data_IF_018518171351
#
_entry.id   IF_018518171351
#
_cell.length_a   1.000
_cell.length_b   1.000
_cell.length_c   1.000
_cell.angle_alpha   90.00
_cell.angle_beta   90.00
_cell.angle_gamma   90.00
#
_symmetry.space_group_name_H-M   'P 1'
#
loop_
_entity.id
_entity.type
_entity.pdbx_description
1 polymer ?
#
# COMPACT_ATOMS: atom_id res chain seq x y z
N UNK A 1 22.07 32.86 -19.21
CA UNK A 1 21.70 31.40 -19.93
C UNK A 1 20.44 31.24 -20.02
N UNK A 2 19.35 31.48 -20.49
CA UNK A 2 17.45 31.34 -20.11
C UNK A 2 17.38 30.02 -20.18
N UNK A 3 16.76 29.53 -19.06
CA UNK A 3 15.90 28.32 -19.27
C UNK A 3 14.41 28.22 -20.06
N UNK A 4 14.55 27.15 -21.02
CA UNK A 4 13.02 26.66 -22.11
C UNK A 4 12.06 25.83 -20.89
N UNK A 5 10.52 26.46 -21.45
CA UNK A 5 10.02 25.81 -20.58
C UNK A 5 9.44 24.34 -21.75
N UNK A 6 8.81 23.52 -20.66
CA UNK A 6 8.79 22.07 -21.26
C UNK A 6 7.28 22.35 -21.73
N UNK A 7 6.63 23.06 -21.84
CA UNK A 7 5.10 23.04 -22.73
C UNK A 7 5.62 23.10 -23.96
N UNK A 8 4.80 22.35 -25.06
CA UNK A 8 5.00 22.30 -26.39
C UNK A 8 4.67 23.62 -27.10
N UNK A 9 4.58 24.35 -27.14
CA UNK A 9 4.75 25.62 -27.68
C UNK A 9 5.46 25.88 -28.86
N UNK A 10 5.62 25.16 -30.04
CA UNK A 10 6.49 25.42 -30.91
C UNK A 10 5.74 26.37 -31.61
N UNK A 11 6.28 27.48 -32.44
CA UNK A 11 5.96 28.60 -32.83
C UNK A 11 5.67 27.89 -34.92
N UNK A 12 5.09 27.62 -35.35
CA UNK A 12 4.60 27.09 -36.53
C UNK A 12 5.13 28.49 -37.54
N UNK A 13 6.15 28.31 -37.89
CA UNK A 13 6.38 29.94 -39.18
C UNK A 13 5.15 29.92 -40.49
N UNK A 14 4.22 30.32 -40.38
CA UNK A 14 3.58 30.72 -41.09
C UNK A 14 2.40 30.87 -41.24
N UNK A 15 1.57 32.21 -40.94
CA UNK A 15 0.11 32.41 -40.16
C UNK A 15 -0.03 33.81 -40.52
N UNK A 16 -0.72 33.82 -41.86
CA UNK A 16 -1.41 35.08 -42.47
C UNK A 16 -2.01 36.38 -41.39
N UNK A 17 -1.65 37.43 -41.01
CA UNK A 17 -2.10 38.16 -40.53
C UNK A 17 -3.85 39.10 -40.50
N UNK A 18 -4.25 38.13 -40.34
CA UNK A 18 -5.94 38.17 -40.72
C UNK A 18 -6.96 37.67 -40.06
N UNK A 19 -6.72 36.85 -39.07
CA UNK A 19 -7.72 35.82 -38.43
C UNK A 19 -7.67 36.14 -36.93
N UNK A 20 -8.86 35.73 -36.15
CA UNK A 20 -8.78 36.33 -34.71
C UNK A 20 -8.67 35.11 -34.26
N UNK A 21 -7.85 34.81 -33.41
CA UNK A 21 -7.02 33.91 -32.34
C UNK A 21 -8.19 32.70 -31.90
N UNK A 22 -8.66 32.02 -32.32
CA UNK A 22 -9.40 30.70 -31.85
C UNK A 22 -8.96 29.86 -31.06
N UNK A 23 -7.82 30.24 -29.97
CA UNK A 23 -6.82 29.54 -29.07
C UNK A 23 -7.20 28.88 -28.16
N UNK A 24 -8.71 29.47 -27.52
CA UNK A 24 -8.68 28.79 -26.29
C UNK A 24 -9.77 27.57 -26.29
N UNK A 25 -10.20 26.88 -27.34
CA UNK A 25 -10.90 25.76 -27.34
C UNK A 25 -10.13 24.45 -26.56
N UNK A 26 -8.99 24.04 -26.64
CA UNK A 26 -8.35 22.86 -25.83
C UNK A 26 -8.29 23.63 -24.44
N UNK A 27 -8.32 24.56 -24.43
CA UNK A 27 -8.04 25.11 -22.67
C UNK A 27 -9.78 24.94 -22.08
N UNK A 28 -10.67 25.41 -22.87
CA UNK A 28 -12.09 25.64 -22.21
C UNK A 28 -12.59 24.02 -21.85
N UNK A 29 -12.13 23.35 -23.11
CA UNK A 29 -12.62 21.78 -22.78
C UNK A 29 -11.89 21.04 -21.74
N UNK A 30 -11.07 20.91 -21.76
CA UNK A 30 -10.10 20.66 -20.92
C UNK A 30 -10.38 21.22 -18.83
N UNK A 31 -10.99 22.00 -19.00
CA UNK A 31 -11.40 22.71 -17.98
C UNK A 31 -12.66 22.28 -17.55
N UNK A 32 -13.38 22.53 -18.85
CA UNK A 32 -15.06 21.42 -18.51
C UNK A 32 -14.55 20.64 -18.28
N UNK A 33 -13.95 20.07 -18.67
CA UNK A 33 -13.78 18.24 -18.50
C UNK A 33 -13.26 17.84 -16.97
N UNK A 34 -12.45 18.77 -16.63
CA UNK A 34 -12.11 18.92 -14.86
C UNK A 34 -13.10 19.60 -14.18
N UNK A 35 -13.92 20.27 -14.27
CA UNK A 35 -14.86 20.87 -13.41
C UNK A 35 -16.18 20.13 -13.46
N UNK A 36 -16.68 19.05 -14.97
CA UNK A 36 -17.36 18.77 -15.03
C UNK A 36 -17.22 16.95 -14.10
N UNK A 37 -16.28 16.75 -13.45
CA UNK A 37 -15.70 15.66 -13.04
C UNK A 37 -16.71 15.77 -11.43
N UNK A 38 -17.67 14.43 -11.41
CA UNK A 38 -17.99 14.25 -10.14
C UNK A 38 -17.59 12.77 -9.80
N UNK A 39 -16.09 12.54 -9.37
CA UNK A 39 -15.73 11.57 -9.19
C UNK A 39 -15.71 11.59 -7.73
N UNK A 40 -14.98 10.37 -6.98
CA UNK A 40 -14.99 10.09 -5.86
C UNK A 40 -13.75 10.68 -4.97
N UNK A 41 -13.66 9.90 -4.05
CA UNK A 41 -11.93 10.81 -2.87
C UNK A 41 -10.79 11.02 -4.11
N UNK A 42 -10.80 10.33 -5.22
CA UNK A 42 -9.44 10.42 -6.17
C UNK A 42 -9.44 10.40 -7.50
N UNK A 43 -9.07 10.82 -8.38
CA UNK A 43 -8.74 11.39 -9.47
C UNK A 43 -8.40 10.18 -9.80
N UNK A 44 -9.27 9.25 -10.28
CA UNK A 44 -7.69 7.87 -10.78
C UNK A 44 -7.82 7.80 -12.17
N UNK A 45 -8.84 8.79 -12.99
CA UNK A 45 -8.28 8.84 -14.44
C UNK A 45 -6.85 10.03 -14.66
N UNK A 46 -6.94 10.88 -13.67
CA UNK A 46 -5.46 11.84 -13.45
C UNK A 46 -4.32 11.16 -13.19
N UNK A 47 -4.70 10.33 -11.65
CA UNK A 47 -3.94 9.31 -11.18
C UNK A 47 -3.03 8.26 -12.12
N UNK A 48 -3.69 7.32 -13.07
CA UNK A 48 -3.46 6.87 -13.81
C UNK A 48 -2.50 7.56 -15.43
N UNK A 49 -3.11 9.06 -16.09
CA UNK A 49 -2.42 9.71 -16.73
C UNK A 49 -1.21 10.11 -16.13
N UNK A 50 -1.00 10.57 -14.94
CA UNK A 50 -0.07 10.88 -14.37
C UNK A 50 1.65 9.61 -14.35
N UNK A 51 1.01 8.93 -13.69
CA UNK A 51 1.58 7.42 -13.54
C UNK A 51 2.09 6.75 -14.65
N UNK A 52 1.58 6.32 -15.87
CA UNK A 52 2.14 6.80 -17.43
C UNK A 52 3.10 7.66 -17.66
N UNK A 53 2.50 8.68 -17.21
CA UNK A 53 3.78 10.02 -18.01
C UNK A 53 4.93 9.64 -17.05
N UNK A 54 4.88 9.64 -16.05
CA UNK A 54 6.13 8.93 -14.69
C UNK A 54 7.14 8.04 -15.69
N UNK A 55 6.41 7.14 -16.35
CA UNK A 55 7.31 5.93 -16.70
C UNK A 55 8.31 6.78 -17.88
N UNK A 56 7.85 8.06 -18.43
CA UNK A 56 8.81 8.53 -19.49
C UNK A 56 8.75 7.92 -21.01
N UNK A 57 10.03 7.84 -20.90
CA UNK A 57 10.25 6.99 -22.26
C UNK A 57 11.24 5.22 -22.05
N UNK A 58 11.12 5.48 -20.44
CA UNK A 58 11.97 4.36 -19.87
C UNK A 58 10.96 2.86 -20.04
N UNK A 59 9.88 3.01 -20.56
CA UNK A 59 9.07 2.11 -20.84
C UNK A 59 8.90 1.56 -21.84
N UNK A 60 8.98 0.20 -22.49
CA UNK A 60 8.67 -0.28 -23.91
C UNK A 60 8.04 -1.45 -23.96
N UNK A 61 7.53 -2.17 -24.53
CA UNK A 61 6.54 -2.94 -25.56
C UNK A 61 7.48 -4.05 -24.85
N UNK A 62 6.81 -5.23 -24.35
CA UNK A 62 7.62 -6.52 -23.98
C UNK A 62 7.35 -7.55 -25.61
N UNK A 63 8.69 -7.61 -25.60
CA UNK A 63 8.80 -8.94 -26.85
C UNK A 63 8.25 -10.28 -26.69
N UNK A 64 8.12 -10.56 -28.28
CA UNK A 64 7.45 -11.66 -28.19
C UNK A 64 8.10 -13.10 -28.05
N UNK A 65 9.36 -13.17 -27.32
CA UNK A 65 10.96 -13.92 -27.04
C UNK A 65 10.69 -14.12 -25.20
N UNK A 66 10.50 -12.23 -24.55
CA UNK A 66 10.42 -12.42 -23.38
C UNK A 66 8.80 -13.14 -22.94
N UNK A 67 8.12 -13.15 -23.61
CA UNK A 67 6.90 -13.75 -23.29
C UNK A 67 6.74 -15.30 -22.83
N UNK A 68 7.62 -15.73 -24.05
CA UNK A 68 7.91 -17.21 -23.79
C UNK A 68 9.21 -17.76 -22.63
N UNK A 69 10.00 -16.63 -22.12
CA UNK A 69 10.76 -16.86 -21.16
C UNK A 69 9.89 -16.68 -19.76
N UNK A 70 9.22 -15.48 -19.61
CA UNK A 70 8.61 -15.12 -18.66
C UNK A 70 7.58 -17.16 -18.36
N UNK A 71 7.12 -16.96 -19.17
CA UNK A 71 6.41 -17.76 -18.83
C UNK A 71 6.75 -19.41 -18.74
N UNK A 72 8.07 -19.67 -19.11
CA UNK A 72 8.64 -21.08 -18.97
C UNK A 72 9.34 -20.81 -17.30
N UNK A 73 10.11 -19.15 -17.32
CA UNK A 73 10.78 -19.06 -15.89
C UNK A 73 9.34 -19.49 -14.87
N UNK A 74 8.08 -19.11 -14.92
CA UNK A 74 7.26 -18.94 -13.76
C UNK A 74 6.51 -20.87 -13.75
N UNK A 75 6.91 -21.95 -14.95
CA UNK A 75 6.32 -22.58 -15.15
C UNK A 75 7.51 -23.64 -14.40
N UNK A 76 8.52 -23.66 -14.10
CA UNK A 76 9.65 -24.06 -13.58
C UNK A 76 9.52 -23.76 -12.25
N UNK A 77 9.42 -22.32 -11.97
CA UNK A 77 9.01 -21.85 -10.55
C UNK A 77 8.29 -22.53 -10.04
N UNK A 78 7.14 -23.22 -10.44
CA UNK A 78 5.91 -23.47 -10.09
C UNK A 78 6.02 -25.42 -9.40
N UNK A 79 7.44 -25.73 -10.49
CA UNK A 79 7.60 -27.05 -10.34
C UNK A 79 8.77 -27.24 -9.50
N UNK A 80 9.26 -26.26 -9.07
CA UNK A 80 10.68 -26.05 -8.31
C UNK A 80 9.96 -26.20 -6.62
N UNK A 81 8.70 -25.29 -6.52
CA UNK A 81 7.76 -24.82 -5.88
C UNK A 81 6.85 -25.86 -4.64
N UNK A 82 7.04 -26.91 -5.53
CA UNK A 82 5.72 -28.21 -5.19
C UNK A 82 6.84 -28.79 -3.90
N UNK A 83 8.06 -29.05 -3.81
CA UNK A 83 8.47 -30.16 -3.00
C UNK A 83 9.07 -29.38 -1.56
N UNK A 84 8.70 -28.26 -1.56
CA UNK A 84 9.23 -27.37 -0.74
C UNK A 84 8.32 -26.65 0.00
N UNK A 85 6.72 -26.59 -0.60
CA UNK A 85 5.47 -25.70 0.21
C UNK A 85 3.96 -26.61 -0.01
N UNK A 86 3.75 -27.07 0.93
CA UNK A 86 2.24 -27.79 1.45
C UNK A 86 1.22 -27.19 0.98
N UNK A 87 1.43 -25.89 0.34
CA UNK A 87 0.50 -24.72 -0.52
C UNK A 87 0.64 -25.42 -2.03
N UNK A 88 -0.56 -25.68 -2.60
CA UNK A 88 -0.20 -26.32 -4.28
C UNK A 88 -0.13 -24.67 -5.37
N UNK A 89 0.02 -25.19 -6.25
CA UNK A 89 0.19 -23.80 -7.41
C UNK A 89 -1.09 -23.20 -7.10
N UNK A 90 -0.84 -21.72 -7.10
CA UNK A 90 -1.26 -20.64 -7.01
C UNK A 90 -2.02 -19.64 -8.24
N UNK A 91 -1.02 -19.85 -9.36
CA UNK A 91 -0.98 -19.13 -10.27
C UNK A 91 -1.67 -19.74 -11.54
N UNK A 92 -2.96 -19.47 -11.62
CA UNK A 92 -3.51 -20.47 -13.31
C UNK A 92 -3.12 -19.58 -14.63
N UNK A 93 -2.08 -18.31 -14.60
CA UNK A 93 -2.02 -17.80 -15.60
C UNK A 93 -0.53 -16.76 -15.46
N UNK A 94 0.19 -17.00 -16.26
CA UNK A 94 1.70 -16.44 -16.14
C UNK A 94 1.70 -15.28 -17.55
N UNK A 95 2.11 -14.06 -17.03
CA UNK A 95 1.81 -13.09 -18.17
C UNK A 95 3.08 -12.22 -18.01
N UNK A 96 4.33 -11.62 -18.87
CA UNK A 96 4.63 -10.53 -18.99
C UNK A 96 3.96 -9.41 -19.55
N UNK A 97 4.51 -8.11 -18.24
CA UNK A 97 3.64 -6.82 -18.43
C UNK A 97 4.86 -5.86 -19.07
N UNK A 98 4.57 -4.97 -19.55
CA UNK A 98 5.21 -3.66 -19.40
C UNK A 98 4.72 -2.93 -17.71
N UNK A 99 5.91 -1.68 -18.18
CA UNK A 99 5.62 -0.57 -16.88
C UNK A 99 4.25 -0.58 -16.63
N UNK A 100 3.82 0.08 -18.22
CA UNK A 100 1.90 0.45 -18.28
C UNK A 100 1.14 -0.57 -18.16
N UNK A 101 1.73 -1.79 -18.20
CA UNK A 101 0.54 -3.00 -18.29
C UNK A 101 0.33 -3.40 -16.64
N UNK A 102 1.63 -3.10 -16.16
CA UNK A 102 1.61 -3.26 -14.54
C UNK A 102 0.60 -2.34 -13.80
N UNK A 103 0.70 -0.59 -14.27
CA UNK A 103 0.40 -0.51 -13.45
C UNK A 103 -1.73 -0.55 -14.20
N UNK A 104 -2.14 -1.03 -14.90
CA UNK A 104 -3.14 -1.19 -15.63
C UNK A 104 -4.02 -1.83 -14.89
N UNK A 105 -3.29 -2.81 -14.83
CA UNK A 105 -3.55 -4.30 -13.81
C UNK A 105 -3.86 -4.07 -12.54
N UNK A 106 -2.29 -2.96 -11.96
CA UNK A 106 -2.75 -2.85 -9.98
C UNK A 106 -4.20 -2.03 -9.52
N UNK A 107 -4.10 -1.13 -10.60
CA UNK A 107 -5.11 0.09 -10.29
C UNK A 107 -6.48 0.17 -9.63
N UNK A 108 -7.36 -1.28 -10.08
CA UNK A 108 -8.23 -1.92 -9.13
C UNK A 108 -8.03 -2.27 -7.76
N UNK A 109 -6.79 -2.41 -7.34
CA UNK A 109 -6.11 -2.54 -5.87
C UNK A 109 -6.21 -1.15 -5.34
N UNK A 110 -5.03 -0.50 -6.31
CA UNK A 110 -4.71 0.65 -5.65
C UNK A 110 -5.97 1.33 -5.52
N UNK A 111 -7.39 1.66 -6.31
CA UNK A 111 -8.34 2.32 -5.93
C UNK A 111 -8.85 1.74 -4.14
N UNK A 112 -9.37 0.64 -4.32
CA UNK A 112 -9.00 0.12 -2.81
C UNK A 112 -8.70 0.36 -1.32
N UNK A 113 -7.06 0.56 -1.45
CA UNK A 113 -6.37 0.84 -0.90
C UNK A 113 -6.47 2.40 -0.22
N UNK A 114 -6.67 3.59 -1.27
CA UNK A 114 -6.29 4.48 -1.55
C UNK A 114 -7.24 5.20 -1.00
N UNK A 115 -8.66 4.98 -1.53
CA UNK A 115 -9.71 5.74 -1.55
C UNK A 115 -10.08 5.79 -0.07
N UNK A 116 -10.07 5.24 0.96
CA UNK A 116 -10.30 5.13 2.54
C UNK A 116 -9.72 6.16 2.83
N UNK A 117 -8.37 6.48 2.59
CA UNK A 117 -7.00 7.10 2.99
C UNK A 117 -7.54 8.66 2.88
N UNK A 118 -7.87 8.37 1.15
CA UNK A 118 -7.85 10.13 0.30
C UNK A 118 -9.56 10.23 1.45
N UNK A 119 -10.16 9.78 1.07
CA UNK A 119 -11.33 10.13 2.19
C UNK A 119 -11.38 11.26 3.43
N UNK A 120 -10.17 10.26 4.04
CA UNK A 120 -9.89 10.58 5.62
C UNK A 120 -9.21 11.78 5.36
N UNK A 121 -8.11 12.33 4.55
CA UNK A 121 -7.46 12.81 4.51
C UNK A 121 -7.94 14.28 3.84
N UNK A 122 -9.01 13.92 2.87
CA UNK A 122 -10.00 15.51 2.39
C UNK A 122 -10.66 16.14 3.68
N UNK A 123 -11.48 14.76 4.68
CA UNK A 123 -12.31 15.38 5.47
C UNK A 123 -11.27 16.19 6.40
N UNK A 124 -10.15 15.08 6.67
CA UNK A 124 -9.26 15.97 8.08
C UNK A 124 -8.69 17.52 7.77
N UNK A 125 -8.18 17.80 5.59
CA UNK A 125 -8.13 18.99 5.86
C UNK A 125 -9.01 20.01 5.57
N UNK A 126 -10.43 19.74 5.53
CA UNK A 126 -11.82 20.26 5.69
C UNK A 126 -11.99 20.80 7.10
N UNK A 127 -11.71 19.78 8.01
CA UNK A 127 -11.74 19.86 9.64
C UNK A 127 -10.91 21.31 9.53
N UNK A 128 -9.42 21.08 9.50
CA UNK A 128 -8.23 21.74 9.72
C UNK A 128 -8.45 23.11 9.27
N UNK A 129 -8.90 23.10 7.87
CA UNK A 129 -9.53 24.81 7.06
C UNK A 129 -10.37 24.93 8.05
N UNK A 130 -11.42 24.70 8.17
CA UNK A 130 -12.86 25.13 9.00
C UNK A 130 -12.43 25.48 10.46
N UNK A 131 -11.54 24.65 11.16
CA UNK A 131 -11.15 25.07 12.35
C UNK A 131 -10.36 26.60 12.38
N UNK A 132 -9.58 26.22 11.76
CA UNK A 132 -8.85 27.66 11.13
C UNK A 132 -9.23 28.81 10.64
N UNK A 133 -9.90 28.61 9.88
CA UNK A 133 -10.71 30.00 9.90
C UNK A 133 -12.12 30.45 10.78
N UNK A 134 -12.43 29.84 11.53
CA UNK A 134 -12.81 29.83 12.69
C UNK A 134 -12.02 30.53 13.45
N UNK A 135 -10.66 29.69 14.20
CA UNK A 135 -9.94 30.60 14.79
C UNK A 135 -9.38 32.13 14.46
N UNK A 136 -9.11 31.85 13.10
CA UNK A 136 -9.04 33.69 12.26
C UNK A 136 -10.00 34.63 12.31
N UNK A 137 -11.55 34.60 12.61
CA UNK A 137 -12.54 35.40 12.76
C UNK A 137 -14.13 34.93 12.72
N UNK A 138 -14.68 34.39 13.34
CA UNK A 138 -15.95 34.86 12.98
C UNK A 138 -16.69 36.21 12.30
N UNK A 139 -16.60 36.61 11.79
CA UNK A 139 -17.19 37.82 11.34
C UNK A 139 -16.42 38.50 9.99
N UNK A 140 -15.39 38.87 10.18
CA UNK A 140 -14.48 39.80 9.00
C UNK A 140 -12.97 39.55 8.72
N UNK A 141 -12.86 39.67 7.68
CA UNK A 141 -11.77 39.30 6.52
C UNK A 141 -11.15 40.30 6.98
N UNK A 142 -9.47 40.14 6.67
CA UNK A 142 -8.44 41.11 6.68
C UNK A 142 -8.79 42.29 5.63
N UNK A 143 -8.96 43.39 5.78
CA UNK A 143 -8.87 44.45 5.38
C UNK A 143 -7.85 44.34 3.60
N UNK A 144 -7.07 43.78 3.83
CA UNK A 144 -5.84 43.46 2.49
C UNK A 144 -6.51 42.35 1.83
N UNK A 145 -7.06 41.58 2.23
CA UNK A 145 -7.86 40.19 1.59
C UNK A 145 -9.21 41.08 0.03
N UNK A 146 -9.99 41.89 1.21
CA UNK A 146 -11.15 42.24 0.77
C UNK A 146 -10.95 43.31 -0.22
N UNK A 147 -9.39 43.96 -0.34
CA UNK A 147 -8.75 44.49 -1.38
C UNK A 147 -8.28 43.91 -3.01
N UNK A 148 -8.25 42.41 -2.65
CA UNK A 148 -7.46 41.34 -3.39
C UNK A 148 -8.25 40.90 -4.58
N UNK A 149 -9.95 41.00 -4.11
CA UNK A 149 -11.03 40.23 -4.92
C UNK A 149 -11.16 40.97 -6.14
N UNK A 150 -12.05 40.05 -7.03
CA UNK A 150 -12.24 40.81 -8.11
C UNK A 150 -13.40 41.63 -8.43
N UNK A 151 -13.57 42.67 -9.00
CA UNK A 151 -14.96 43.01 -8.49
C UNK A 151 -16.38 42.41 -9.08
N UNK A 152 -17.35 41.92 -7.90
CA UNK A 152 -17.94 40.94 -7.94
C UNK A 152 -18.22 40.05 -7.20
N UNK A 153 -17.05 39.87 -6.58
CA UNK A 153 -17.32 38.21 -5.69
C UNK A 153 -17.54 38.82 -4.64
N UNK A 154 -19.05 38.42 -4.03
CA UNK A 154 -18.95 38.87 -2.67
C UNK A 154 -18.34 37.93 -1.71
N UNK A 155 -17.26 37.75 -0.63
CA UNK A 155 -17.20 36.89 0.32
C UNK A 155 -17.93 36.08 0.87
N UNK A 156 -18.88 37.08 1.75
CA UNK A 156 -19.59 36.64 2.57
C UNK A 156 -21.07 36.13 2.30
N UNK A 157 -21.25 36.26 1.21
CA UNK A 157 -21.99 35.52 0.29
C UNK A 157 -21.53 34.03 -0.32
N UNK A 158 -20.18 34.14 -0.84
CA UNK A 158 -19.67 32.82 -0.62
C UNK A 158 -18.93 31.80 0.22
N UNK A 159 -18.77 32.33 1.61
CA UNK A 159 -18.75 31.71 3.31
C UNK A 159 -20.40 31.52 3.49
N UNK A 160 -21.51 32.18 3.55
CA UNK A 160 -22.80 31.84 3.65
C UNK A 160 -23.16 30.52 2.89
N UNK A 161 -22.90 30.50 1.43
CA UNK A 161 -23.20 29.46 0.22
C UNK A 161 -22.65 28.35 0.76
N UNK A 162 -21.59 28.39 1.49
CA UNK A 162 -21.13 27.14 2.03
C UNK A 162 -20.77 25.80 0.94
N UNK A 163 -22.02 24.91 0.12
CA UNK A 163 -21.56 23.95 -0.48
C UNK A 163 -21.01 24.33 -1.50
N UNK A 164 -20.73 25.12 -2.28
CA UNK A 164 -20.29 25.29 -4.22
C UNK A 164 -18.72 25.14 -3.95
N UNK A 165 -18.24 26.42 -2.45
CA UNK A 165 -16.94 26.30 -2.71
C UNK A 165 -16.22 24.88 -1.65
N UNK A 166 -16.97 24.32 -0.95
CA UNK A 166 -16.68 23.31 0.05
C UNK A 166 -16.44 22.24 -1.11
N UNK A 167 -17.33 22.15 -2.16
CA UNK A 167 -17.42 20.78 -3.25
C UNK A 167 -16.68 21.20 -4.14
N UNK A 168 -15.99 22.54 -4.32
CA UNK A 168 -14.49 22.84 -5.33
C UNK A 168 -13.57 22.42 -4.54
N UNK A 169 -13.30 22.66 -3.41
CA UNK A 169 -12.18 22.61 -2.78
C UNK A 169 -12.14 20.62 -2.28
N UNK A 170 -13.35 20.13 -2.43
CA UNK A 170 -13.56 18.78 -2.52
C UNK A 170 -12.59 17.95 -3.45
N UNK A 171 -13.13 18.38 -5.06
CA UNK A 171 -12.79 17.88 -6.08
C UNK A 171 -11.40 18.49 -6.46
N UNK A 172 -10.78 19.80 -5.82
CA UNK A 172 -9.69 20.20 -6.02
C UNK A 172 -8.51 18.91 -5.06
N UNK A 173 -8.82 18.52 -3.93
CA UNK A 173 -8.10 17.60 -2.84
C UNK A 173 -8.30 16.64 -3.34
N UNK A 174 -9.01 15.73 -3.98
CA UNK A 174 -9.20 14.63 -4.80
C UNK A 174 -8.12 14.37 -6.04
N UNK A 175 -8.37 15.63 -6.69
CA UNK A 175 -7.50 15.96 -7.57
C UNK A 175 -5.47 15.51 -7.37
N UNK A 176 -5.61 16.51 -6.76
CA UNK A 176 -4.37 16.40 -6.11
C UNK A 176 -3.68 15.55 -5.17
N UNK A 177 -4.91 14.70 -4.88
CA UNK A 177 -4.01 13.35 -4.13
C UNK A 177 -4.27 12.48 -5.19
N UNK A 178 -4.95 12.18 -6.14
CA UNK A 178 -4.73 11.86 -7.15
C UNK A 178 -3.28 11.65 -8.41
N UNK A 179 -2.68 12.76 -8.35
CA UNK A 179 -1.58 13.30 -9.08
C UNK A 179 -0.85 12.61 -8.20
N UNK A 180 -0.75 13.11 -6.68
CA UNK A 180 0.91 12.38 -5.87
C UNK A 180 0.89 10.68 -5.79
N UNK A 181 -0.66 10.15 -5.63
CA UNK A 181 -0.88 8.78 -5.96
C UNK A 181 -0.50 7.98 -7.60
N UNK A 182 -0.48 9.04 -8.57
CA UNK A 182 -0.22 8.71 -9.88
C UNK A 182 1.38 9.13 -9.82
N UNK A 183 1.61 9.47 -9.32
CA UNK A 183 3.37 9.60 -9.34
C UNK A 183 3.76 8.51 -8.51
N UNK A 184 3.68 8.37 -7.44
CA UNK A 184 4.08 7.21 -6.74
C UNK A 184 3.59 5.79 -7.21
N UNK A 185 2.61 5.99 -7.98
CA UNK A 185 2.29 4.30 -8.68
C UNK A 185 3.61 4.19 -10.06
N UNK A 186 4.03 5.13 -10.85
CA UNK A 186 4.27 5.63 -12.09
C UNK A 186 5.71 5.59 -11.63
N UNK A 187 6.32 5.73 -10.13
CA UNK A 187 7.84 5.49 -9.32
C UNK A 187 7.84 3.69 -9.21
N UNK A 188 6.47 3.50 -8.31
CA UNK A 188 6.98 2.18 -8.46
C UNK A 188 7.04 0.94 -9.71
N UNK A 189 5.95 1.27 -10.55
CA UNK A 189 6.39 0.29 -11.93
C UNK A 189 7.80 0.60 -12.31
N UNK A 190 8.32 1.64 -12.40
CA UNK A 190 9.25 1.71 -12.53
C UNK A 190 10.33 0.61 -12.36
N UNK A 191 10.30 0.24 -11.12
CA UNK A 191 11.17 -0.57 -10.01
C UNK A 191 11.09 -1.78 -9.80
N UNK A 192 9.76 -2.25 -10.15
CA UNK A 192 8.71 -3.55 -9.34
C UNK A 192 9.24 -4.64 -10.64
N UNK A 193 9.53 -5.79 -10.59
CA UNK A 193 10.04 -6.98 -11.41
C UNK A 193 9.37 -7.90 -11.07
N UNK A 194 8.06 -7.90 -10.48
CA UNK A 194 6.84 -8.48 -10.32
C UNK A 194 5.84 -8.22 -9.85
N UNK A 195 4.38 -8.78 -9.90
CA UNK A 195 3.08 -8.12 -9.37
C UNK A 195 2.66 -7.96 -7.56
N UNK A 196 3.79 -9.25 -7.07
CA UNK A 196 3.41 -9.14 -5.62
C UNK A 196 4.47 -8.77 -4.73
N UNK A 197 5.83 -8.00 -5.71
CA UNK A 197 6.76 -7.84 -5.17
C UNK A 197 6.84 -5.98 -3.45
N UNK A 198 5.60 -5.81 -4.20
CA UNK A 198 5.71 -5.02 -2.71
C UNK A 198 4.74 -5.87 -1.60
N UNK A 199 4.58 -6.96 -1.49
CA UNK A 199 3.82 -7.61 -0.46
C UNK A 199 2.49 -7.69 -0.01
N UNK A 200 1.98 -7.10 -1.14
CA UNK A 200 0.53 -7.06 -1.87
C UNK A 200 0.02 -7.77 -3.41
N UNK A 201 -1.07 -8.33 -2.84
CA UNK A 201 -2.04 -9.00 -4.19
C UNK A 201 -2.49 -7.89 -5.33
N UNK A 202 -1.37 -7.69 -5.92
CA UNK A 202 -2.19 -6.21 -6.64
C UNK A 202 -2.68 -6.49 -8.27
N UNK A 203 -2.31 -7.57 -8.75
CA UNK A 203 -2.94 -7.83 -9.89
C UNK A 203 -3.70 -8.89 -9.71
N UNK A 204 -4.51 -9.24 -10.63
CA UNK A 204 -5.30 -10.25 -10.79
C UNK A 204 -5.25 -11.33 -9.67
N UNK A 205 -6.56 -12.09 -9.60
CA UNK A 205 -6.56 -13.60 -8.58
C UNK A 205 -5.78 -14.18 -9.72
N UNK A 206 -4.73 -15.27 -9.40
CA UNK A 206 -4.68 -15.96 -10.36
C UNK A 206 -3.70 -15.51 -10.90
N UNK A 207 -3.22 -14.45 -11.24
CA UNK A 207 -2.02 -14.17 -12.39
C UNK A 207 -0.59 -13.57 -11.65
N UNK A 208 0.52 -14.61 -12.24
CA UNK A 208 1.62 -14.30 -11.94
C UNK A 208 2.32 -13.42 -13.04
N UNK A 209 2.65 -12.22 -12.30
CA UNK A 209 3.55 -11.50 -13.23
C UNK A 209 4.89 -11.10 -13.28
N UNK A 210 5.54 -11.14 -14.03
CA UNK A 210 6.89 -10.28 -14.15
C UNK A 210 6.95 -9.12 -14.99
N UNK A 211 7.95 -7.94 -14.79
CA UNK A 211 7.88 -7.40 -15.77
C UNK A 211 9.20 -7.29 -16.36
N UNK A 212 9.70 -8.06 -17.84
CA UNK A 212 10.95 -8.47 -18.34
C UNK A 212 11.75 -6.91 -18.53
N UNK A 213 11.74 -6.17 -18.73
CA UNK A 213 12.43 -5.00 -18.45
C UNK A 213 13.26 -4.73 -17.39
N UNK A 214 12.53 -5.01 -16.47
CA UNK A 214 12.89 -4.66 -15.13
C UNK A 214 13.69 -5.84 -14.48
N UNK A 215 13.01 -6.65 -14.80
CA UNK A 215 14.19 -8.56 -14.33
C UNK A 215 15.56 -7.74 -15.13
N UNK A 216 16.07 -7.30 -16.26
CA UNK A 216 16.81 -7.44 -17.15
C UNK A 216 17.88 -6.01 -16.35
N UNK A 217 16.55 -5.00 -15.78
CA UNK A 217 17.91 -3.89 -14.90
C UNK A 217 18.23 -4.59 -13.70
N UNK A 218 17.34 -5.46 -13.07
CA UNK A 218 17.82 -5.79 -11.74
C UNK A 218 18.85 -7.19 -11.97
N UNK A 219 19.15 -7.62 -13.16
CA UNK A 219 20.32 -8.24 -13.35
C UNK A 219 21.88 -7.48 -13.59
N UNK A 220 21.35 -6.52 -14.36
CA UNK A 220 22.64 -5.78 -14.87
C UNK A 220 23.75 -5.54 -13.87
N UNK A 221 25.09 -5.16 -14.61
CA UNK A 221 26.13 -5.06 -13.42
C UNK A 221 26.52 -6.70 -12.50
N UNK A 222 25.78 -7.43 -12.25
CA UNK A 222 25.61 -8.93 -11.30
C UNK A 222 26.79 -9.81 -12.28
N UNK A 223 26.66 -10.03 -13.61
CA UNK A 223 27.82 -10.70 -13.84
C UNK A 223 27.12 -12.27 -13.73
N UNK A 224 25.86 -12.24 -13.74
CA UNK A 224 24.82 -13.64 -13.38
C UNK A 224 24.46 -13.85 -14.89
N UNK A 225 23.79 -14.85 -15.19
CA UNK A 225 23.06 -15.53 -16.13
C UNK A 225 21.60 -14.53 -16.02
N UNK A 226 21.02 -14.09 -17.10
CA UNK A 226 19.84 -13.48 -17.21
C UNK A 226 18.38 -14.58 -16.62
N UNK A 227 18.95 -15.82 -16.84
CA UNK A 227 17.75 -17.09 -17.38
C UNK A 227 17.78 -17.14 -15.07
N UNK A 228 18.58 -17.11 -14.80
CA UNK A 228 19.12 -17.52 -13.44
C UNK A 228 18.46 -16.49 -12.10
N UNK A 229 18.34 -14.81 -12.89
CA UNK A 229 18.27 -14.00 -12.10
C UNK A 229 16.36 -14.05 -12.57
N UNK A 230 15.37 -14.42 -13.64
CA UNK A 230 14.53 -14.44 -14.02
C UNK A 230 13.45 -15.78 -12.94
N UNK A 231 14.22 -16.60 -13.43
CA UNK A 231 14.08 -18.44 -12.55
C UNK A 231 13.87 -17.70 -10.95
N UNK A 232 14.86 -17.10 -10.41
CA UNK A 232 14.57 -16.98 -8.96
C UNK A 232 14.04 -15.86 -8.34
N UNK A 233 13.23 -14.93 -9.53
CA UNK A 233 12.07 -13.59 -9.26
C UNK A 233 11.26 -14.24 -9.23
N UNK A 234 11.18 -15.70 -10.17
CA UNK A 234 9.57 -16.00 -10.73
C UNK A 234 9.65 -17.28 -9.65
N UNK A 235 10.37 -17.53 -8.98
CA UNK A 235 10.03 -18.42 -7.51
C UNK A 235 9.54 -17.82 -6.37
N UNK A 236 9.98 -16.29 -6.56
CA UNK A 236 9.27 -15.63 -5.63
C UNK A 236 7.76 -14.95 -5.85
N UNK A 237 7.71 -14.65 -6.86
CA UNK A 237 6.12 -14.47 -7.16
C UNK A 237 5.49 -15.45 -7.40
N UNK A 238 5.68 -16.80 -8.03
CA UNK A 238 5.07 -18.03 -7.56
C UNK A 238 4.55 -17.91 -5.90
N UNK A 239 5.93 -18.48 -5.88
CA UNK A 239 5.08 -18.58 -4.14
C UNK A 239 4.46 -17.66 -3.31
N UNK A 240 4.48 -15.99 -3.23
CA UNK A 240 3.42 -15.29 -3.31
C UNK A 240 1.65 -15.62 -3.75
N UNK A 241 1.95 -15.63 -5.13
CA UNK A 241 0.54 -16.31 -5.55
C UNK A 241 0.03 -17.84 -4.99
N UNK A 242 0.89 -18.31 -4.59
CA UNK A 242 0.21 -19.63 -3.83
C UNK A 242 -0.37 -19.47 -2.69
N UNK A 243 0.46 -18.57 -1.77
CA UNK A 243 -0.02 -18.21 -0.44
C UNK A 243 -1.27 -17.33 -0.52
N UNK A 244 -1.69 -16.49 -1.59
CA UNK A 244 -2.90 -15.64 -1.58
C UNK A 244 -3.98 -16.47 -2.22
N UNK A 245 -3.54 -17.65 -3.02
CA UNK A 245 -4.49 -18.42 -3.57
C UNK A 245 -5.18 -19.42 -2.71
N UNK A 246 -4.27 -19.77 -1.66
CA UNK A 246 -4.32 -20.84 -1.04
C UNK A 246 -4.56 -20.74 0.61
N UNK A 247 -4.44 -19.08 1.30
CA UNK A 247 -5.01 -18.38 2.00
C UNK A 247 -5.90 -17.29 2.24
N UNK A 248 -7.39 -17.87 2.32
CA UNK A 248 -8.58 -17.44 1.95
C UNK A 248 -8.61 -16.00 2.65
N UNK A 249 -8.21 -15.81 3.78
CA UNK A 249 -8.00 -14.99 5.15
C UNK A 249 -7.16 -13.93 5.10
N UNK A 250 -5.89 -13.89 4.30
CA UNK A 250 -4.91 -13.50 4.28
C UNK A 250 -5.02 -11.70 3.79
N UNK A 251 -5.54 -11.78 2.18
CA UNK A 251 -6.32 -10.80 1.29
C UNK A 251 -7.25 -10.09 2.01
N UNK A 252 -7.53 -10.25 2.57
CA UNK A 252 -9.02 -9.50 3.38
C UNK A 252 -8.26 -9.13 5.12
N UNK A 253 -7.50 -9.40 5.41
CA UNK A 253 -6.74 -9.10 6.86
C UNK A 253 -5.46 -7.87 6.05
N UNK A 254 -4.55 -8.62 5.71
CA UNK A 254 -3.97 -7.08 4.89
C UNK A 254 -4.77 -6.08 4.16
N UNK A 255 -5.44 -6.02 3.68
CA UNK A 255 -6.44 -4.73 2.94
C UNK A 255 -7.26 -3.96 4.69
N UNK A 256 -7.55 -4.90 5.31
CA UNK A 256 -8.15 -4.37 6.36
C UNK A 256 -7.68 -3.69 7.46
N UNK A 257 -5.78 -3.85 7.55
CA UNK A 257 -5.40 -3.54 8.31
C UNK A 257 -4.93 -2.08 8.07
N UNK A 258 -4.66 -2.33 6.34
CA UNK A 258 -4.30 -0.82 5.48
C UNK A 258 -5.79 -0.07 6.14
N UNK A 259 -6.82 0.18 5.56
CA UNK A 259 -8.09 -0.05 6.56
C UNK A 259 -7.80 1.04 7.56
N UNK A 260 -7.91 0.20 8.59
CA UNK A 260 -7.85 0.24 10.14
C UNK A 260 -6.48 1.03 10.13
N UNK A 261 -5.58 1.06 9.91
CA UNK A 261 -4.38 2.32 10.03
C UNK A 261 -5.01 3.89 8.90
N UNK A 262 -5.67 3.88 8.21
CA UNK A 262 -5.97 4.65 7.37
C UNK A 262 -7.19 5.36 8.31
N UNK A 263 -8.03 5.03 8.76
CA UNK A 263 -9.03 5.30 9.80
C UNK A 263 -8.68 5.98 10.98
N UNK A 264 -7.46 6.09 11.42
CA UNK A 264 -6.66 6.59 12.49
C UNK A 264 -6.25 7.96 12.09
N UNK A 265 -5.96 7.76 10.49
CA UNK A 265 -5.27 9.10 10.49
C UNK A 265 -6.27 10.28 10.72
N UNK A 266 -5.36 11.39 11.46
CA UNK A 266 -6.08 12.67 11.91
C UNK A 266 -5.22 13.66 11.52
N UNK A 267 -5.73 14.68 11.41
CA UNK A 267 -5.20 16.13 11.12
C UNK A 267 -4.72 16.57 12.48
N UNK A 268 -3.69 17.26 12.81
CA UNK A 268 -3.44 18.00 14.40
C UNK A 268 -4.05 19.59 13.76
N UNK A 269 -4.79 19.83 14.34
CA UNK A 269 -5.65 21.41 14.49
C UNK A 269 -4.58 22.01 14.81
N UNK A 270 -3.94 22.43 15.75
CA UNK A 270 -3.07 23.15 15.92
C UNK A 270 -1.67 23.79 15.08
N UNK A 271 -1.61 22.20 14.42
CA UNK A 271 -0.50 22.74 12.73
C UNK A 271 -1.21 23.32 11.88
N UNK A 272 -2.32 22.82 11.55
CA UNK A 272 -2.89 23.19 10.38
C UNK A 272 -3.25 25.00 10.90
N UNK A 273 -3.23 25.37 12.71
CA UNK A 273 -3.73 26.67 12.60
C UNK A 273 -2.42 27.50 12.72
N UNK A 274 -1.00 26.18 13.32
CA UNK A 274 0.16 27.38 13.04
C UNK A 274 0.06 27.65 11.33
N UNK A 275 0.46 26.78 10.50
CA UNK A 275 0.18 26.93 8.63
C UNK A 275 -0.34 27.59 8.38
N UNK A 276 -2.09 28.25 9.04
CA UNK A 276 -2.68 29.23 8.45
C UNK A 276 -2.41 30.35 8.76
N UNK A 277 -1.25 30.71 9.86
CA UNK A 277 -0.99 31.37 9.95
C UNK A 277 0.20 32.12 9.19
N UNK A 278 1.15 31.42 9.05
CA UNK A 278 2.21 31.64 8.44
C UNK A 278 1.86 31.57 6.75
N UNK A 279 0.77 31.06 6.50
CA UNK A 279 0.69 31.24 4.54
C UNK A 279 0.16 32.37 4.50
N UNK A 280 0.37 33.26 2.99
CA UNK A 280 0.03 34.50 2.71
C UNK A 280 -1.51 34.00 1.98
N UNK A 281 -2.42 34.67 2.17
CA UNK A 281 -3.43 34.09 1.34
C UNK A 281 -3.78 34.30 0.06
N UNK A 282 -2.70 34.64 -0.84
CA UNK A 282 -2.53 34.04 -1.82
C UNK A 282 -2.46 32.67 -2.28
N UNK A 283 -1.42 32.51 -1.32
CA UNK A 283 -1.44 30.57 -1.60
C UNK A 283 -2.48 29.85 -1.44
N UNK A 284 -3.21 30.01 -0.52
CA UNK A 284 -4.76 29.73 -0.26
C UNK A 284 -5.28 29.28 -2.21
N UNK A 285 -4.96 30.14 -2.73
CA UNK A 285 -5.53 30.34 -4.13
C UNK A 285 -4.74 29.47 -4.86
N UNK A 286 -3.82 28.95 -5.25
CA UNK A 286 -2.82 27.99 -5.37
C UNK A 286 -2.41 26.60 -4.65
N UNK A 287 -2.82 25.51 -5.51
CA UNK A 287 -3.22 24.67 -4.33
C UNK A 287 -2.01 23.80 -4.40
N UNK A 288 -0.69 23.90 -5.31
CA UNK A 288 0.73 23.40 -5.16
C UNK A 288 0.84 23.93 -4.42
N UNK A 289 1.17 25.02 -4.17
CA UNK A 289 2.04 25.95 -3.13
C UNK A 289 1.60 25.62 -1.33
N UNK A 290 0.11 25.39 -1.40
CA UNK A 290 -0.69 25.10 -0.57
C UNK A 290 -0.29 23.44 0.18
N UNK A 291 -0.13 22.84 -1.21
CA UNK A 291 0.37 21.52 -0.26
C UNK A 291 2.13 21.19 0.38
N UNK A 292 2.70 22.56 -0.54
CA UNK A 292 4.00 22.85 0.22
C UNK A 292 4.24 22.79 1.39
N UNK A 293 3.40 23.91 1.62
CA UNK A 293 3.12 24.96 2.72
C UNK A 293 2.17 23.70 3.88
N UNK A 294 1.55 23.04 3.65
CA UNK A 294 1.15 22.16 5.17
C UNK A 294 2.25 21.17 4.96
N UNK A 295 2.66 20.56 4.35
CA UNK A 295 3.90 20.22 4.60
C UNK A 295 4.01 18.50 5.28
N UNK A 296 4.07 17.44 5.64
CA UNK A 296 4.63 16.36 6.22
C UNK A 296 3.95 17.09 7.70
N UNK A 297 4.18 18.03 8.42
CA UNK A 297 3.96 18.37 10.24
C UNK A 297 2.51 18.28 10.28
N UNK A 298 1.30 18.79 9.41
CA UNK A 298 0.25 19.14 9.67
C UNK A 298 -0.54 17.74 9.81
N UNK A 299 -0.22 16.50 9.10
CA UNK A 299 -0.39 15.04 9.83
C UNK A 299 0.31 14.81 11.07
N UNK A 300 -0.33 14.44 11.95
CA UNK A 300 -0.11 14.10 13.74
C UNK A 300 0.70 12.50 13.04
N UNK A 301 2.24 12.83 13.46
CA UNK A 301 2.93 11.43 13.57
C UNK A 301 1.44 10.11 14.21
N UNK A 302 1.52 9.35 13.85
CA UNK A 302 0.75 7.67 14.53
C UNK A 302 1.04 7.83 15.84
N UNK A 303 -0.22 8.45 16.28
CA UNK A 303 0.48 9.01 17.91
C UNK A 303 -0.61 7.81 18.44
N UNK A 304 -1.67 7.56 18.33
CA UNK A 304 -3.01 7.08 19.12
C UNK A 304 -2.62 5.62 19.11
N UNK A 305 -2.74 4.92 20.33
CA UNK A 305 -2.33 3.32 20.37
C UNK A 305 -2.94 3.13 19.71
N UNK A 306 -4.23 2.98 18.95
CA UNK A 306 -4.58 2.10 17.88
C UNK A 306 -4.37 2.48 16.69
N UNK A 307 -3.98 3.29 16.23
CA UNK A 307 -3.17 3.78 14.97
C UNK A 307 -1.68 3.33 14.97
N UNK A 308 -0.87 2.97 16.62
CA UNK A 308 0.13 2.47 16.52
C UNK A 308 -0.02 0.44 16.78
N UNK A 309 -1.07 0.31 17.36
CA UNK A 309 -1.39 -1.39 17.52
C UNK A 309 -1.98 -1.62 15.53
N UNK A 310 -2.34 -0.68 14.56
CA UNK A 310 -2.47 -1.17 13.28
C UNK A 310 -1.48 -1.21 12.42
N UNK A 311 -0.50 -0.13 12.82
CA UNK A 311 0.12 -0.09 12.09
C UNK A 311 1.63 -1.57 12.57
N UNK A 312 1.44 -1.82 13.98
CA UNK A 312 2.01 -3.15 14.08
C UNK A 312 1.49 -4.30 13.55
N UNK A 313 0.69 -4.55 13.80
CA UNK A 313 -0.45 -5.67 13.12
C UNK A 313 0.22 -5.44 11.46
N UNK A 314 0.19 -4.21 10.81
CA UNK A 314 0.56 -4.25 9.19
C UNK A 314 1.71 -4.96 8.82
N UNK A 315 2.58 -4.50 9.92
CA UNK A 315 4.43 -4.31 9.72
C UNK A 315 4.15 -6.04 9.89
N UNK A 316 3.71 -6.62 11.21
CA UNK A 316 4.05 -8.20 11.33
C UNK A 316 3.68 -8.44 10.35
N UNK A 317 2.38 -8.93 9.69
CA UNK A 317 1.58 -9.64 8.92
C UNK A 317 2.38 -9.20 7.26
N UNK A 318 3.09 -7.82 6.77
CA UNK A 318 3.79 -7.83 5.39
C UNK A 318 5.51 -8.63 5.95
N UNK A 319 6.08 -8.61 6.86
CA UNK A 319 7.28 -9.29 7.20
C UNK A 319 6.81 -10.98 7.29
N UNK A 320 5.54 -11.30 7.98
CA UNK A 320 5.74 -12.97 7.61
C UNK A 320 5.39 -13.22 6.11
N UNK A 321 4.66 -12.32 5.19
CA UNK A 321 4.32 -12.58 4.21
C UNK A 321 5.95 -13.01 3.30
N UNK A 322 6.80 -11.75 3.66
CA UNK A 322 7.52 -11.73 2.82
C UNK A 322 8.90 -12.86 3.15
N UNK A 323 8.95 -13.03 4.87
CA UNK A 323 10.15 -13.80 4.99
C UNK A 323 9.59 -15.25 4.64
N UNK A 324 8.31 -15.60 4.56
CA UNK A 324 7.90 -16.79 4.12
C UNK A 324 8.02 -17.10 2.51
N UNK A 325 7.58 -15.93 2.07
CA UNK A 325 8.48 -15.87 0.48
C UNK A 325 9.87 -16.04 0.30
N UNK A 326 10.67 -15.09 1.14
CA UNK A 326 12.25 -15.22 1.26
C UNK A 326 12.57 -17.19 1.44
N UNK A 327 12.12 -17.53 1.84
CA UNK A 327 12.49 -18.85 2.94
C UNK A 327 12.02 -19.93 1.55
N UNK A 328 10.80 -20.22 0.78
CA UNK A 328 10.42 -20.65 0.56
C UNK A 328 11.03 -20.73 -0.97
N UNK A 329 11.22 -19.90 -1.46
CA UNK A 329 11.96 -19.51 -2.90
C UNK A 329 13.15 -19.53 -2.62
N UNK A 330 14.28 -19.34 -1.49
CA UNK A 330 15.46 -19.63 -1.52
C UNK A 330 15.26 -21.36 -0.98
N UNK A 331 14.64 -21.87 -0.77
CA UNK A 331 14.84 -23.31 -0.46
C UNK A 331 14.67 -23.88 -1.96
N UNK A 332 13.64 -23.80 -2.56
CA UNK A 332 13.38 -24.21 -3.89
C UNK A 332 14.86 -23.56 -4.93
N UNK A 333 15.51 -22.57 -4.67
CA UNK A 333 16.37 -22.24 -5.73
C UNK A 333 17.79 -23.15 -5.35
N UNK A 334 17.95 -23.18 -4.19
CA UNK A 334 19.53 -24.07 -3.62
C UNK A 334 20.21 -25.10 -4.24
N UNK A 335 18.99 -26.20 -5.15
CA UNK A 335 19.37 -27.26 -5.48
C UNK A 335 19.54 -26.75 -7.33
N UNK A 336 19.13 -25.94 -7.54
CA UNK A 336 18.89 -25.79 -8.95
C UNK A 336 19.92 -24.27 -9.50
N UNK A 337 19.66 -23.40 -8.56
CA UNK A 337 20.33 -22.18 -8.99
C UNK A 337 22.05 -22.28 -8.39
N UNK A 338 23.11 -22.31 -9.21
CA UNK A 338 24.60 -21.92 -8.63
C UNK A 338 24.63 -20.27 -7.66
N UNK A 339 23.72 -19.63 -8.64
CA UNK A 339 23.57 -18.07 -7.83
C UNK A 339 22.72 -17.72 -6.96
N UNK A 340 21.86 -18.89 -6.39
CA UNK A 340 20.79 -18.75 -5.73
C UNK A 340 21.15 -18.00 -4.21
N UNK A 341 21.91 -17.83 -3.55
CA UNK A 341 22.59 -17.13 -2.37
C UNK A 341 23.17 -15.91 -2.93
N UNK A 342 23.58 -16.11 -3.51
CA UNK A 342 24.06 -13.81 -4.10
C UNK A 342 22.84 -13.59 -4.75
N UNK A 343 22.01 -14.27 -5.39
CA UNK A 343 20.66 -13.35 -6.17
C UNK A 343 18.85 -13.20 -4.56
N UNK A 344 19.81 -13.88 -3.60
CA UNK A 344 18.86 -13.96 -1.82
C UNK A 344 19.15 -12.72 -1.48
N UNK A 345 20.40 -13.13 -1.48
CA UNK A 345 21.30 -11.30 -1.11
C UNK A 345 21.16 -10.01 -1.57
N UNK A 346 20.84 -10.15 -2.83
CA UNK A 346 20.56 -8.80 -4.13
C UNK A 346 19.29 -8.36 -3.20
N UNK A 347 18.51 -9.25 -3.73
CA UNK A 347 16.89 -9.36 -3.16
C UNK A 347 17.01 -8.56 -1.41
N UNK A 348 17.52 -9.09 -0.45
CA UNK A 348 17.49 -8.58 1.17
C UNK A 348 18.63 -7.20 0.72
N UNK A 349 19.24 -6.72 -0.14
CA UNK A 349 20.02 -5.62 -0.11
C UNK A 349 19.21 -3.96 -0.19
N UNK A 350 18.14 -4.79 -1.17
CA UNK A 350 17.71 -3.79 -2.24
C UNK A 350 16.28 -3.50 -0.78
N UNK A 351 15.73 -4.60 -0.39
CA UNK A 351 15.27 -4.07 0.89
C UNK A 351 15.32 -3.39 2.26
N UNK A 352 16.24 -3.35 2.21
CA UNK A 352 16.77 -3.10 3.24
C UNK A 352 17.50 -1.23 2.68
N UNK A 353 17.66 -1.53 2.03
CA UNK A 353 17.62 0.16 0.93
C UNK A 353 16.62 1.00 0.93
N UNK A 354 15.24 0.27 1.84
CA UNK A 354 13.58 1.20 1.42
C UNK A 354 12.94 0.39 0.33
N UNK A 355 12.90 -0.75 -0.44
CA UNK A 355 12.60 -1.00 -1.45
C UNK A 355 11.58 -0.59 -2.27
N UNK A 356 10.53 -0.91 -3.70
CA UNK A 356 9.97 0.06 -4.21
C UNK A 356 8.30 -0.26 -3.01
N UNK A 357 8.20 -0.83 -2.58
CA UNK A 357 6.94 -1.64 -1.76
C UNK A 357 6.79 -0.36 -0.42
N UNK A 358 8.34 -0.64 0.43
CA UNK A 358 8.14 0.79 1.26
C UNK A 358 8.19 2.62 1.36
N UNK A 359 8.91 2.70 0.14
CA UNK A 359 8.70 3.84 -0.67
C UNK A 359 7.02 4.46 -0.91
N UNK A 360 6.32 3.46 -1.83
CA UNK A 360 4.92 3.72 -1.74
C UNK A 360 3.75 3.86 -0.81
N UNK A 361 4.39 3.07 0.30
CA UNK A 361 3.80 2.79 1.58
C UNK A 361 4.27 4.47 2.54
N UNK A 362 5.51 4.24 2.71
CA UNK A 362 6.00 6.05 3.05
C UNK A 362 5.09 7.11 2.69
N UNK A 363 5.00 6.96 1.28
CA UNK A 363 4.25 8.38 0.47
C UNK A 363 2.62 8.29 0.72
N UNK A 364 1.98 6.61 0.58
CA UNK A 364 0.73 7.14 0.91
C UNK A 364 0.09 6.80 1.94
N UNK A 365 0.70 6.44 2.89
CA UNK A 365 0.16 6.02 4.48
C UNK A 365 1.35 6.86 5.62
N UNK A 366 2.71 7.16 4.94
CA UNK A 366 3.54 7.48 6.24
C UNK A 366 3.85 6.53 6.71
N UNK A 367 3.81 5.08 6.11
CA UNK A 367 4.73 4.12 6.78
C UNK A 367 6.20 3.41 6.46
N UNK A 368 6.75 3.23 6.87
CA UNK A 368 8.49 3.06 7.15
C UNK A 368 8.31 1.61 7.40
N UNK A 369 8.57 0.22 6.66
CA UNK A 369 8.51 -1.20 7.12
C UNK A 369 10.07 -1.54 7.73
N UNK A 370 10.45 -1.63 9.10
CA UNK A 370 11.43 -1.78 9.63
C UNK A 370 12.21 -3.03 8.78
N UNK A 371 13.09 -2.63 8.58
CA UNK A 371 14.13 -3.83 7.56
C UNK A 371 14.51 -5.05 8.49
N UNK A 372 14.45 -4.91 10.23
CA UNK A 372 14.97 -5.69 10.94
C UNK A 372 13.70 -7.05 10.63
N UNK A 373 12.49 -6.76 11.02
CA UNK A 373 10.98 -7.28 11.50
C UNK A 373 11.61 -8.82 9.89
N UNK A 374 11.57 -8.07 9.04
CA UNK A 374 11.86 -9.11 7.77
C UNK A 374 12.75 -10.34 7.80
N UNK A 375 13.98 -9.64 8.53
CA UNK A 375 15.03 -11.05 8.71
C UNK A 375 14.77 -11.78 9.69
N UNK A 376 14.22 -11.08 10.87
CA UNK A 376 13.76 -11.94 11.95
C UNK A 376 12.32 -12.97 11.36
N UNK A 377 11.72 -12.70 10.51
CA UNK A 377 10.60 -13.21 9.76
C UNK A 377 11.14 -14.46 9.36
N UNK A 378 12.59 -14.31 8.44
CA UNK A 378 12.57 -15.08 7.64
C UNK A 378 13.30 -16.37 8.52
N UNK A 379 14.38 -15.84 9.64
CA UNK A 379 14.71 -16.87 10.66
C UNK A 379 13.62 -17.89 11.07
N UNK A 380 12.56 -17.00 11.49
CA UNK A 380 11.61 -17.64 12.09
C UNK A 380 11.14 -18.87 10.91
N UNK A 381 10.62 -18.88 9.99
CA UNK A 381 9.99 -19.74 9.28
C UNK A 381 11.37 -20.82 8.72
N UNK A 382 12.69 -20.24 9.06
CA UNK A 382 13.72 -21.11 8.48
C UNK A 382 14.02 -22.23 9.67
N UNK A 383 13.39 -21.90 11.30
CA UNK A 383 12.95 -22.67 12.47
C UNK A 383 11.77 -23.28 12.50
N UNK A 384 11.18 -22.83 12.19
CA UNK A 384 9.89 -23.73 11.67
C UNK A 384 10.05 -24.66 11.11
N UNK A 385 10.56 -25.08 9.51
CA UNK A 385 11.01 -25.71 8.67
C UNK A 385 11.47 -27.04 9.22
N UNK A 386 12.89 -26.88 10.10
CA UNK A 386 13.32 -27.23 11.05
C UNK A 386 13.08 -28.31 11.58
N UNK A 387 11.79 -27.60 12.28
CA UNK A 387 11.50 -28.39 13.66
C UNK A 387 10.50 -28.88 13.13
N UNK A 388 9.29 -28.69 12.04
CA UNK A 388 7.94 -28.90 11.69
C UNK A 388 7.71 -29.83 10.17
N UNK A 389 8.80 -29.59 9.56
CA UNK A 389 8.89 -29.76 8.09
C UNK A 389 7.98 -28.54 6.85
N UNK A 390 8.00 -28.89 6.05
CA UNK A 390 6.92 -27.42 5.24
C UNK A 390 6.01 -28.17 5.44
N UNK A 391 5.65 -28.78 5.55
CA UNK A 391 3.73 -29.25 6.19
C UNK A 391 3.42 -28.66 7.33
N UNK A 392 4.63 -28.42 8.72
CA UNK A 392 3.98 -27.85 9.67
C UNK A 392 4.18 -26.77 9.57
N UNK A 393 5.19 -25.97 9.15
CA UNK A 393 5.75 -24.43 8.66
C UNK A 393 4.62 -24.13 7.97
N UNK A 394 3.88 -24.61 7.22
CA UNK A 394 2.67 -23.59 6.05
C UNK A 394 1.49 -24.13 6.90
N UNK A 395 1.09 -25.34 7.65
CA UNK A 395 0.19 -24.94 8.22
C UNK A 395 -0.45 -23.65 9.78
N UNK A 396 0.95 -22.77 9.64
CA UNK A 396 0.75 -21.89 10.67
C UNK A 396 -0.36 -20.92 10.17
N UNK A 397 -0.29 -21.01 8.44
CA UNK A 397 -0.98 -20.31 7.58
C UNK A 397 -2.93 -20.78 7.98
N UNK A 398 -3.07 -21.65 8.28
CA UNK A 398 -4.01 -21.95 8.76
C UNK A 398 -5.38 -20.86 9.26
N UNK A 399 -4.74 -19.92 9.87
CA UNK A 399 -5.66 -19.28 10.89
C UNK A 399 -5.12 -18.32 11.32
N UNK A 400 -5.56 -16.91 11.02
CA UNK A 400 -5.13 -15.49 12.02
C UNK A 400 -4.20 -15.66 12.97
N UNK A 401 -5.00 -16.42 14.33
CA UNK A 401 -4.17 -16.54 14.93
C UNK A 401 -3.22 -17.24 15.49
N UNK A 402 -3.28 -18.12 14.66
CA UNK A 402 -1.76 -19.28 14.29
C UNK A 402 -0.73 -18.46 13.97
N UNK A 403 -0.81 -17.36 13.94
CA UNK A 403 0.90 -16.22 13.52
C UNK A 403 1.40 -15.96 14.40
N UNK A 404 2.38 -15.84 14.17
CA UNK A 404 3.99 -15.19 15.16
C UNK A 404 3.48 -13.91 15.54
N UNK A 405 3.82 -13.84 16.79
CA UNK A 405 3.74 -12.06 17.11
C UNK A 405 5.06 -11.31 17.10
N UNK A 406 4.35 -10.09 17.32
CA UNK A 406 6.13 -9.42 17.41
C UNK A 406 7.21 -9.97 18.22
N UNK A 407 7.23 -10.62 19.53
CA UNK A 407 8.23 -11.04 20.83
C UNK A 407 8.37 -12.55 19.81
N UNK A 408 7.60 -13.32 19.39
CA UNK A 408 8.31 -14.80 18.48
C UNK A 408 9.26 -14.78 17.34
N UNK A 409 9.09 -13.46 16.61
CA UNK A 409 10.03 -12.88 15.91
C UNK A 409 11.42 -12.57 16.26
N UNK A 410 11.04 -12.02 17.48
CA UNK A 410 12.44 -12.18 18.11
C UNK A 410 13.39 -13.19 19.09
N UNK A 411 12.26 -13.81 19.17
CA UNK A 411 12.50 -15.46 19.83
C UNK A 411 11.49 -16.59 19.34
N UNK A 412 12.46 -16.40 18.20
CA UNK A 412 11.88 -17.90 16.67
C UNK A 412 11.99 -19.07 17.66
N UNK A 413 12.59 -19.50 18.71
CA UNK A 413 12.57 -21.03 19.75
C UNK A 413 11.69 -20.82 20.36
N UNK A 414 10.98 -20.17 20.94
CA UNK A 414 9.72 -20.17 21.63
C UNK A 414 8.38 -20.45 21.04
N UNK A 415 8.87 -19.96 19.98
CA UNK A 415 7.22 -20.18 19.09
C UNK A 415 7.36 -21.70 18.83
N UNK A 416 8.52 -21.95 18.37
CA UNK A 416 8.56 -23.14 17.57
C UNK A 416 8.68 -24.48 18.49
N UNK A 417 9.01 -24.61 19.94
CA UNK A 417 8.67 -25.10 20.65
C UNK A 417 7.66 -25.38 21.05
N UNK A 418 6.39 -24.52 20.81
CA UNK A 418 4.97 -24.38 21.19
C UNK A 418 4.80 -23.57 22.48
N UNK A 419 5.98 -22.68 23.10
CA UNK A 419 5.59 -22.14 24.44
C UNK A 419 4.64 -20.75 24.35
N UNK A 420 4.51 -20.78 23.64
CA UNK A 420 3.71 -19.59 22.59
C UNK A 420 2.69 -19.66 22.06
N UNK A 421 2.15 -21.22 21.74
CA UNK A 421 1.36 -21.29 20.99
C UNK A 421 0.09 -22.04 22.38
N UNK A 422 0.77 -22.59 23.36
CA UNK A 422 -0.41 -23.04 24.28
C UNK A 422 -0.32 -22.68 25.80
N UNK A 423 -0.99 -21.56 25.66
CA UNK A 423 -1.46 -21.25 26.85
C UNK A 423 -2.53 -22.80 27.00
N UNK A 424 -2.24 -23.53 27.89
CA UNK A 424 -3.09 -25.03 27.88
C UNK A 424 -3.78 -24.68 28.74
N UNK A 425 -5.36 -24.25 28.09
CA UNK A 425 -6.90 -24.49 28.52
C UNK A 425 -6.61 -26.05 27.90
N UNK A 426 -6.23 -26.64 28.79
CA UNK A 426 -6.17 -28.16 28.84
C UNK A 426 -7.85 -28.75 28.37
N UNK A 427 -8.01 -28.17 27.59
CA UNK A 427 -9.50 -28.83 27.51
C UNK A 427 -9.97 -29.76 27.18
N UNK A 428 -9.10 -30.78 27.64
CA UNK A 428 -9.29 -32.59 28.13
C UNK A 428 -9.62 -32.08 29.67
N UNK A 429 -8.36 -31.93 30.20
CA UNK A 429 -8.93 -31.99 32.03
C UNK A 429 -9.87 -30.62 32.00
N UNK A 430 -10.63 -30.00 31.57
CA UNK A 430 -11.72 -28.81 31.63
C UNK A 430 -12.80 -29.71 31.36
N UNK A 431 -12.70 -30.64 30.08
CA UNK A 431 -13.71 -31.73 30.03
C UNK A 431 -13.75 -32.91 30.63
N UNK A 432 -12.76 -33.25 31.08
CA UNK A 432 -12.51 -33.88 32.84
C UNK A 432 -13.10 -33.81 33.99
N UNK A 433 -13.08 -32.12 34.32
CA UNK A 433 -13.84 -31.54 35.34
C UNK A 433 -14.79 -31.74 35.13
N UNK A 434 -16.18 -31.58 34.27
CA UNK A 434 -17.49 -31.52 33.84
C UNK A 434 -17.59 -33.20 34.00
N UNK A 435 -16.84 -33.95 33.30
CA UNK A 435 -17.21 -35.48 33.80
C UNK A 435 -17.50 -35.88 35.30
N UNK A 436 -16.61 -34.96 35.86
CA UNK A 436 -16.20 -35.92 37.48
C UNK A 436 -17.30 -35.24 38.38
N UNK A 437 -18.46 -34.20 38.20
CA UNK A 437 -19.42 -33.84 38.75
C UNK A 437 -20.40 -34.47 38.85
N UNK A 438 -20.78 -35.48 39.81
CA UNK A 438 -21.72 -35.97 39.90
C UNK A 438 -22.81 -35.48 39.95
N UNK A 439 -24.29 -36.15 39.67
CA UNK A 439 -25.81 -35.50 39.49
C UNK A 439 -25.76 -35.16 40.53
N UNK A 440 -26.01 -33.84 41.30
CA UNK A 440 -26.21 -33.30 42.43
C UNK A 440 -27.45 -33.64 43.01
N UNK A 441 -27.08 -34.52 44.57
CA UNK A 441 -28.25 -34.28 45.66
C UNK A 441 -28.97 -33.10 45.33
N UNK A 442 -29.98 -33.11 45.61
CA UNK A 442 -31.02 -32.25 45.57
C UNK A 442 -31.23 -32.25 46.96
N UNK A 443 -31.58 -30.66 47.23
CA UNK A 443 -31.24 -30.33 48.76
C UNK A 443 -32.63 -31.05 49.58
N UNK A 444 -32.35 -32.01 50.08
CA UNK A 444 -32.92 -33.10 51.23
C UNK A 444 -33.48 -31.33 52.49
N UNK A 445 -34.23 -31.43 53.07
CA UNK A 445 -35.74 -30.67 53.54
C UNK A 445 -34.61 -30.71 55.07
N UNK A 446 -34.78 -29.39 55.78
CA UNK A 446 -34.70 -29.10 56.94
C UNK A 446 -35.80 -29.61 58.10
N UNK A 447 -35.39 -30.41 58.71
CA UNK A 447 -36.03 -30.98 59.89
C UNK A 447 -35.46 -29.80 61.10
N UNK A 448 -36.17 -28.88 61.69
CA UNK A 448 -36.36 -27.99 63.08
C UNK A 448 -37.15 -28.88 64.29
N UNK A 449 -36.34 -29.32 64.94
CA UNK A 449 -37.19 -29.76 66.29
C UNK A 449 -36.13 -30.88 66.77
N UNK A 450 -36.09 -30.80 67.86
CA UNK A 450 -36.78 -30.18 69.29
C UNK A 450 -35.70 -29.36 70.04
N UNK A 451 -36.15 -28.36 71.18
CA UNK A 451 -37.45 -28.66 72.15
C UNK A 451 -37.03 -28.34 73.53
N UNK A 452 -37.04 -27.12 74.04
CA UNK A 452 -37.57 -26.88 75.68
C UNK A 452 -37.77 -25.68 75.81
#
# INVERSE_FOLDING_TARGET
MSGGFPFGFGPTPGGDPGRPSGGGAPFFAELERLLSWQGGPVNWELARQVAVRALGSTDRAVRPAEVGEVENALRIADVWLDPVSALPSGAATAVAWSREQWIEATLPVWRTLCDPVASKVVEAMRTGISSGLSQLGGGDLPPELAGALPPGVDLGRLMGAGGPVMQMMNQVGGMLFGAQVGQAIGSLAGEVVSSTEVGLPLGPAGTAALLPANVAAFGEGLGLADEEVRIYLALREAASNRLYAHVPWLRSHVLGAVEEYARGIAVDPEAVGRVMQMIDPTTLMNPERLTEALGEDVFADADTPEQKAALARLELVLALIEGWVDHVADTAAREHLPSAAKLREMVRRRRAEGGPGEQIFATLVGLSLRPRRLREAAALWEALTVARGHDGRDAVWAHPDLLPGGDDLADPSAFVSGATAGGDLDIMAEIEKLDDKPPGEGPAPTSDGPGS
#
